data_IF_613274741081
#
_entry.id   IF_613274741081
#
_cell.length_a   1.000
_cell.length_b   1.000
_cell.length_c   1.000
_cell.angle_alpha   90.00
_cell.angle_beta   90.00
_cell.angle_gamma   90.00
#
_symmetry.space_group_name_H-M   'P 1'
#
loop_
_entity.id
_entity.type
_entity.pdbx_description
1 polymer ?
#
# COMPACT_ATOMS: atom_id res chain seq x y z
N UNK A 1 16.65 5.23 -10.53
CA UNK A 1 15.55 4.75 -10.51
C UNK A 1 15.06 3.49 -11.07
N UNK A 2 14.15 2.79 -10.31
CA UNK A 2 13.96 1.79 -11.15
C UNK A 2 12.68 1.37 -11.33
N UNK A 3 12.37 1.08 -12.64
CA UNK A 3 11.16 1.03 -13.25
C UNK A 3 10.73 -0.45 -13.70
N UNK A 4 9.20 -1.09 -13.33
CA UNK A 4 8.98 -1.65 -14.03
C UNK A 4 8.07 -1.27 -15.33
N UNK A 5 8.30 -1.94 -16.65
CA UNK A 5 7.42 -1.42 -18.10
C UNK A 5 6.73 -2.54 -18.41
N UNK A 6 5.60 -2.49 -18.62
CA UNK A 6 4.68 -3.51 -19.30
C UNK A 6 3.95 -2.87 -20.55
N UNK A 7 4.59 -3.90 -21.33
CA UNK A 7 3.71 -3.52 -22.83
C UNK A 7 2.75 -4.60 -22.88
N UNK A 8 1.08 -4.40 -22.96
CA UNK A 8 0.25 -4.83 -22.39
C UNK A 8 -0.50 -5.08 -23.66
N UNK A 9 -0.44 -4.47 -24.69
CA UNK A 9 -0.77 -5.29 -26.16
C UNK A 9 0.21 -5.72 -27.06
N UNK A 10 1.46 -5.69 -26.79
CA UNK A 10 2.60 -6.55 -27.46
C UNK A 10 3.02 -5.99 -28.78
N UNK A 11 2.86 -4.68 -28.85
CA UNK A 11 2.53 -3.56 -29.97
C UNK A 11 4.07 -2.52 -30.07
N UNK A 12 5.07 -3.14 -30.47
CA UNK A 12 6.07 -1.89 -30.16
C UNK A 12 5.68 -0.55 -30.98
N UNK A 13 4.95 -0.36 -31.27
CA UNK A 13 4.42 0.71 -32.38
C UNK A 13 3.74 1.85 -30.89
N UNK A 14 3.17 1.26 -29.62
CA UNK A 14 2.05 2.31 -28.75
C UNK A 14 3.02 2.24 -27.96
N UNK A 15 2.35 3.20 -26.82
CA UNK A 15 3.30 3.21 -25.56
C UNK A 15 4.64 4.06 -25.51
N UNK A 16 5.64 4.02 -24.46
CA UNK A 16 6.89 4.22 -24.48
C UNK A 16 7.77 3.02 -24.78
N UNK A 17 8.75 3.79 -26.43
CA UNK A 17 9.59 2.44 -26.71
C UNK A 17 10.67 2.87 -25.82
N UNK A 18 10.60 1.31 -25.46
CA UNK A 18 11.81 0.72 -24.53
C UNK A 18 12.42 -0.23 -24.74
N UNK A 19 13.81 -0.33 -25.02
CA UNK A 19 14.49 -2.20 -25.44
C UNK A 19 13.34 -3.05 -26.36
N UNK A 20 13.01 -1.80 -27.27
CA UNK A 20 12.07 -2.72 -28.14
C UNK A 20 10.60 -3.11 -28.12
N UNK A 21 9.98 -3.12 -27.04
CA UNK A 21 8.73 -3.32 -27.02
C UNK A 21 7.88 -1.51 -26.27
N UNK A 22 6.54 -1.60 -26.75
CA UNK A 22 5.37 -0.29 -26.53
C UNK A 22 4.88 -0.21 -25.57
N UNK A 23 5.76 -0.01 -24.19
CA UNK A 23 5.18 -0.33 -23.18
C UNK A 23 4.05 1.32 -22.72
N UNK A 24 2.57 0.30 -22.50
CA UNK A 24 1.48 1.28 -21.87
C UNK A 24 1.30 1.97 -20.59
N UNK A 25 2.29 0.71 -19.58
CA UNK A 25 2.63 0.95 -18.01
C UNK A 25 3.93 1.38 -17.81
N UNK A 26 4.10 2.15 -17.20
CA UNK A 26 5.44 2.04 -16.28
C UNK A 26 5.04 2.26 -14.85
N UNK A 27 5.80 1.59 -13.89
CA UNK A 27 5.90 2.13 -12.87
C UNK A 27 7.41 2.64 -11.94
N UNK A 28 7.27 3.52 -11.33
CA UNK A 28 8.57 3.90 -10.75
C UNK A 28 8.17 3.52 -9.59
N UNK A 29 8.91 2.69 -8.52
CA UNK A 29 9.21 2.45 -7.82
C UNK A 29 9.93 3.47 -6.63
N UNK A 30 10.73 4.27 -7.35
CA UNK A 30 11.59 5.00 -6.22
C UNK A 30 10.35 6.40 -5.84
N UNK A 31 9.59 6.96 -6.85
CA UNK A 31 8.98 8.23 -6.45
C UNK A 31 7.35 7.31 -6.24
N UNK A 32 7.27 6.06 -6.38
CA UNK A 32 5.59 5.62 -6.22
C UNK A 32 4.21 5.42 -6.65
N UNK A 33 5.17 6.09 -8.35
CA UNK A 33 3.78 6.76 -9.30
C UNK A 33 3.88 5.50 -10.51
N UNK A 34 2.17 5.38 -11.05
CA UNK A 34 1.88 4.65 -12.00
C UNK A 34 1.90 5.85 -13.38
N UNK A 35 2.78 5.44 -14.24
CA UNK A 35 2.89 6.30 -15.62
C UNK A 35 2.17 5.57 -16.79
N UNK A 36 1.29 5.79 -17.11
CA UNK A 36 0.37 5.09 -18.17
C UNK A 36 0.46 6.22 -19.81
N UNK A 37 0.80 5.42 -20.65
CA UNK A 37 1.13 6.08 -22.36
C UNK A 37 -0.24 5.82 -22.79
N UNK A 38 -0.97 6.50 -23.43
CA UNK A 38 -2.00 6.39 -24.35
C UNK A 38 -1.98 7.63 -25.52
N UNK A 39 -2.27 7.33 -27.26
CA UNK A 39 -2.25 8.34 -27.72
C UNK A 39 -1.00 9.28 -27.87
N UNK A 40 -0.06 8.56 -27.63
CA UNK A 40 1.44 9.61 -27.61
C UNK A 40 1.06 10.12 -26.44
N UNK A 41 0.26 10.46 -25.39
CA UNK A 41 0.19 11.23 -23.98
C UNK A 41 1.02 10.44 -23.03
N UNK A 42 1.47 11.11 -22.13
CA UNK A 42 1.82 10.57 -20.95
C UNK A 42 0.47 10.93 -19.76
N UNK A 43 0.43 10.02 -19.08
CA UNK A 43 -0.30 10.56 -17.87
C UNK A 43 0.16 9.97 -16.72
N UNK A 44 0.18 10.26 -15.55
CA UNK A 44 0.61 10.21 -14.22
C UNK A 44 -0.36 9.85 -13.33
N UNK A 45 -0.28 9.06 -12.73
CA UNK A 45 -1.12 8.69 -11.45
C UNK A 45 -0.39 8.46 -9.95
N UNK A 46 -1.03 8.10 -8.95
CA UNK A 46 -1.12 7.10 -7.89
C UNK A 46 -0.90 5.87 -8.01
N UNK A 47 0.02 4.98 -7.14
CA UNK A 47 -0.21 3.08 -7.79
C UNK A 47 -1.42 2.66 -7.00
N UNK A 48 -2.11 3.55 -6.71
CA UNK A 48 -3.65 3.48 -6.36
C UNK A 48 -4.05 2.91 -7.65
N UNK A 49 -4.40 4.04 -8.43
CA UNK A 49 -5.04 3.98 -10.22
C UNK A 49 -4.77 2.23 -10.75
N UNK A 50 -3.64 1.51 -10.17
CA UNK A 50 -3.39 0.32 -10.78
C UNK A 50 -3.61 -1.07 -9.51
N UNK A 51 -4.55 -0.77 -8.42
CA UNK A 51 -4.24 -1.70 -7.09
C UNK A 51 -3.13 -2.25 -7.09
N UNK A 52 -1.73 -1.56 -6.90
CA UNK A 52 -0.63 -1.49 -6.63
C UNK A 52 -0.62 -2.55 -5.22
N UNK A 53 -0.06 -3.59 -5.38
CA UNK A 53 0.23 -4.38 -4.02
C UNK A 53 1.94 -4.80 -4.33
N UNK A 54 2.35 -4.74 -3.32
CA UNK A 54 3.97 -5.29 -2.90
C UNK A 54 4.02 -6.51 -1.69
N UNK A 55 4.83 -7.42 -1.96
CA UNK A 55 5.46 -8.08 -0.72
C UNK A 55 6.91 -8.52 -0.76
N UNK A 56 7.45 -8.57 -0.23
CA UNK A 56 7.71 -7.96 1.24
C UNK A 56 7.76 -6.57 1.34
N UNK A 57 6.95 -6.06 2.50
CA UNK A 57 7.26 -4.35 2.27
C UNK A 57 8.31 -3.80 2.78
N UNK A 58 9.46 -4.82 3.30
CA UNK A 58 11.07 -4.25 3.17
C UNK A 58 11.83 -4.48 2.64
N UNK A 59 13.17 -4.03 2.65
CA UNK A 59 14.45 -4.82 1.27
C UNK A 59 14.42 -6.12 1.30
N UNK A 60 14.27 -7.06 0.56
CA UNK A 60 14.61 -8.41 0.56
C UNK A 60 15.25 -8.50 -1.21
N UNK A 61 15.47 -9.71 -1.61
CA UNK A 61 15.91 -10.39 -2.57
C UNK A 61 14.74 -10.95 -3.81
N UNK A 62 13.61 -11.11 -2.85
CA UNK A 62 12.53 -11.49 -3.78
C UNK A 62 11.33 -10.81 -3.49
N UNK A 63 10.56 -10.11 -4.37
CA UNK A 63 9.02 -8.93 -4.30
C UNK A 63 8.15 -9.90 -5.18
N UNK A 64 7.44 -9.67 -5.02
CA UNK A 64 5.86 -9.83 -5.43
C UNK A 64 5.23 -8.70 -5.78
N UNK A 65 4.77 -8.85 -6.97
CA UNK A 65 3.58 -7.92 -7.24
C UNK A 65 2.70 -7.95 -8.12
N UNK A 66 1.18 -7.63 -6.98
CA UNK A 66 0.13 -7.50 -7.58
C UNK A 66 -0.30 -6.55 -8.32
N UNK A 67 -1.09 -6.65 -9.42
CA UNK A 67 -1.63 -5.28 -10.23
C UNK A 67 -3.15 -5.22 -10.39
N UNK A 68 -3.94 -4.85 -10.69
CA UNK A 68 -5.41 -5.43 -10.87
C UNK A 68 -6.20 -5.23 -12.44
N UNK A 69 -5.91 -6.60 -13.10
CA UNK A 69 -6.41 -6.64 -14.07
C UNK A 69 -8.08 -5.85 -14.68
N UNK A 70 -8.47 -5.47 -14.13
CA UNK A 70 -9.62 -4.65 -13.88
C UNK A 70 -9.30 -2.75 -14.28
N UNK A 71 -7.73 -2.67 -13.94
CA UNK A 71 -7.23 -1.03 -14.19
C UNK A 71 -7.98 -0.80 -15.62
N UNK A 72 -8.37 0.68 -15.93
CA UNK A 72 -8.77 1.40 -16.89
C UNK A 72 -7.60 2.27 -17.04
N UNK A 73 -7.56 2.19 -18.71
CA UNK A 73 -6.28 3.27 -19.31
C UNK A 73 -6.88 4.73 -19.12
N UNK A 74 -5.77 5.80 -19.33
CA UNK A 74 -6.80 6.80 -19.38
C UNK A 74 -8.09 7.55 -20.01
N UNK A 75 -8.40 6.84 -20.52
CA UNK A 75 -10.13 7.02 -21.24
C UNK A 75 -10.89 6.51 -20.26
N UNK A 76 -10.84 5.86 -19.05
CA UNK A 76 -11.54 5.22 -18.34
C UNK A 76 -12.92 3.85 -19.32
N UNK A 77 -12.44 3.47 -20.47
CA UNK A 77 -13.13 2.78 -20.90
C UNK A 77 -12.40 1.39 -21.72
N UNK A 78 -11.31 1.00 -21.96
CA UNK A 78 -10.11 0.19 -22.26
C UNK A 78 -9.56 -0.60 -21.04
N UNK A 79 -9.41 -1.59 -21.08
CA UNK A 79 -8.76 -2.03 -20.12
C UNK A 79 -6.88 -1.70 -20.19
N UNK A 80 -6.31 -1.92 -19.20
CA UNK A 80 -4.92 -2.30 -19.51
C UNK A 80 -4.48 -3.56 -19.90
N UNK A 81 -4.91 -4.61 -19.29
CA UNK A 81 -4.16 -5.73 -19.82
C UNK A 81 -5.50 -6.48 -20.66
N UNK A 82 -5.73 -6.41 -22.07
CA UNK A 82 -6.82 -6.99 -22.78
C UNK A 82 -6.46 -8.11 -23.43
N UNK A 83 -4.68 -8.56 -23.30
CA UNK A 83 -4.61 -9.24 -23.88
C UNK A 83 -3.94 -10.70 -23.14
N UNK A 84 -3.73 -11.90 -23.51
CA UNK A 84 -3.72 -13.17 -22.39
C UNK A 84 -2.08 -13.13 -22.13
N UNK A 85 -1.43 -12.17 -22.62
CA UNK A 85 0.34 -12.36 -22.42
C UNK A 85 0.60 -10.89 -22.89
N UNK A 86 1.60 -10.48 -21.65
CA UNK A 86 2.03 -9.27 -21.67
C UNK A 86 3.74 -9.30 -21.55
N UNK A 87 4.31 -8.11 -22.37
CA UNK A 87 5.89 -7.72 -22.34
C UNK A 87 6.37 -7.39 -20.67
N UNK A 88 7.22 -7.52 -19.91
CA UNK A 88 7.89 -7.26 -18.91
C UNK A 88 9.24 -7.16 -18.86
N UNK A 89 9.73 -6.06 -18.34
CA UNK A 89 10.77 -5.31 -18.64
C UNK A 89 11.27 -4.24 -17.18
N UNK A 90 12.05 -4.91 -16.38
CA UNK A 90 12.33 -3.87 -14.90
C UNK A 90 14.11 -3.16 -15.65
N UNK A 91 13.73 -1.75 -15.31
CA UNK A 91 14.79 -1.19 -16.00
C UNK A 91 15.47 0.11 -14.80
N UNK A 92 16.82 0.28 -14.43
CA UNK A 92 17.39 1.34 -13.84
C UNK A 92 17.11 2.28 -14.48
N UNK A 93 16.80 3.42 -14.62
CA UNK A 93 17.22 4.61 -15.71
C UNK A 93 17.85 5.70 -14.75
N UNK A 94 18.37 5.59 -13.33
CA UNK A 94 19.68 6.66 -12.71
C UNK A 94 20.68 6.80 -13.47
N UNK A 95 21.20 6.23 -14.05
CA UNK A 95 22.02 6.61 -15.07
C UNK A 95 21.75 6.29 -16.70
N UNK A 96 23.41 6.78 -17.16
CA UNK A 96 23.02 6.23 -18.78
C UNK A 96 23.32 4.94 -19.13
N UNK A 97 23.86 4.08 -18.54
CA UNK A 97 24.08 2.96 -18.53
C UNK A 97 23.62 2.28 -17.55
N UNK A 98 22.06 2.41 -17.20
CA UNK A 98 21.55 1.78 -15.77
C UNK A 98 20.87 0.14 -16.28
N UNK A 99 20.92 -0.45 -15.68
CA UNK A 99 20.97 -1.90 -15.82
C UNK A 99 19.57 -2.46 -16.31
N UNK A 100 19.15 -3.67 -16.96
CA UNK A 100 17.56 -3.83 -17.54
C UNK A 100 18.02 -4.96 -17.02
N UNK A 101 16.90 -5.98 -17.06
CA UNK A 101 16.58 -7.14 -16.63
C UNK A 101 15.24 -7.70 -17.52
N UNK A 102 14.70 -8.05 -18.16
CA UNK A 102 16.18 -9.25 -18.54
C UNK A 102 17.24 -8.40 -19.29
N UNK A 103 18.62 -8.68 -19.36
CA UNK A 103 19.69 -8.33 -19.89
C UNK A 103 19.44 -8.39 -21.33
N UNK A 104 20.47 -7.82 -22.02
CA UNK A 104 21.20 -7.35 -23.46
C UNK A 104 20.15 -6.92 -24.09
N UNK A 105 18.93 -6.24 -24.10
CA UNK A 105 17.70 -6.06 -24.66
C UNK A 105 16.82 -7.09 -24.56
N UNK A 106 16.49 -7.88 -24.26
CA UNK A 106 15.58 -8.83 -24.02
C UNK A 106 14.50 -8.50 -23.19
N UNK A 107 13.45 -9.19 -23.40
CA UNK A 107 12.58 -9.02 -21.92
C UNK A 107 11.36 -10.27 -22.05
N UNK A 108 11.11 -10.32 -21.03
CA UNK A 108 10.55 -11.31 -20.57
C UNK A 108 8.92 -11.18 -20.64
N UNK A 109 8.54 -12.31 -21.73
CA UNK A 109 6.66 -12.41 -21.59
C UNK A 109 6.37 -13.59 -20.31
N UNK A 110 5.25 -12.58 -19.86
CA UNK A 110 4.61 -13.47 -18.88
C UNK A 110 3.23 -13.58 -19.80
N UNK A 111 2.77 -15.02 -19.54
CA UNK A 111 0.98 -15.10 -19.92
C UNK A 111 0.45 -15.59 -18.83
N UNK A 112 -1.09 -14.99 -19.07
CA UNK A 112 -1.85 -14.90 -17.78
C UNK A 112 -2.33 -16.32 -17.48
N UNK A 113 -2.95 -17.34 -16.42
CA UNK A 113 -3.11 -17.97 -16.37
C UNK A 113 -4.94 -17.91 -16.36
N UNK A 114 -5.44 -18.97 -17.43
CA UNK A 114 -6.79 -18.81 -17.70
C UNK A 114 -7.56 -18.92 -16.74
N UNK A 115 -7.54 -19.80 -15.80
CA UNK A 115 -7.91 -20.20 -14.76
C UNK A 115 -7.08 -20.27 -13.14
N UNK A 116 -7.13 -19.45 -13.14
CA UNK A 116 -5.93 -18.78 -11.59
C UNK A 116 -6.65 -19.70 -10.71
N UNK A 117 -5.76 -20.66 -9.51
CA UNK A 117 -6.72 -21.25 -8.71
C UNK A 117 -6.85 -20.15 -8.11
N UNK A 118 -7.29 -19.91 -7.23
CA UNK A 118 -7.75 -19.15 -6.32
C UNK A 118 -6.67 -19.22 -5.28
N UNK A 119 -6.13 -18.53 -4.80
CA UNK A 119 -5.26 -18.63 -3.90
C UNK A 119 -6.33 -19.06 -2.71
N UNK A 120 -6.28 -19.88 -1.43
CA UNK A 120 -6.79 -19.37 -0.35
C UNK A 120 -6.25 -18.35 0.43
N UNK A 121 -6.95 -16.99 0.18
CA UNK A 121 -5.97 -15.96 0.37
C UNK A 121 -6.79 -15.58 1.74
N UNK A 122 -7.83 -16.25 2.40
CA UNK A 122 -8.43 -16.22 3.74
C UNK A 122 -7.04 -16.29 4.74
N UNK A 123 -6.54 -14.60 5.38
CA UNK A 123 -6.12 -15.28 6.23
C UNK A 123 -7.04 -15.03 7.59
N UNK A 124 -6.96 -15.86 8.27
CA UNK A 124 -8.28 -15.97 9.32
C UNK A 124 -7.57 -14.80 10.27
N UNK A 125 -8.22 -13.75 10.56
CA UNK A 125 -7.70 -12.54 11.58
C UNK A 125 -8.59 -12.98 12.85
N UNK A 126 -9.44 -13.70 12.69
CA UNK A 126 -10.00 -13.55 13.82
C UNK A 126 -9.76 -14.24 15.45
N UNK A 127 -10.21 -13.72 16.58
CA UNK A 127 -9.68 -13.87 17.71
C UNK A 127 -9.60 -15.29 18.14
N UNK A 128 -9.10 -16.39 18.43
CA UNK A 128 -8.52 -17.29 18.71
C UNK A 128 -10.01 -17.41 19.73
N UNK A 129 -9.40 -17.03 20.94
CA UNK A 129 -10.51 -17.35 22.62
C UNK A 129 -10.94 -15.87 22.71
N UNK A 130 -12.22 -15.87 23.19
CA UNK A 130 -12.40 -14.47 23.47
C UNK A 130 -11.98 -13.58 24.51
N UNK A 131 -11.49 -14.17 25.19
CA UNK A 131 -10.88 -13.83 26.76
C UNK A 131 -9.43 -13.11 26.49
N UNK A 132 -8.71 -13.80 25.01
CA UNK A 132 -7.24 -13.18 24.76
C UNK A 132 -7.38 -11.42 24.52
N UNK A 133 -6.60 -11.03 24.85
CA UNK A 133 -6.39 -9.41 24.17
C UNK A 133 -5.52 -9.66 23.69
N UNK A 134 -5.76 -8.62 21.90
CA UNK A 134 -5.22 -8.14 20.97
C UNK A 134 -4.67 -7.18 20.97
N UNK A 135 -3.48 -6.95 21.03
CA UNK A 135 -2.64 -5.76 21.29
C UNK A 135 -2.11 -5.80 19.75
N UNK A 136 -1.95 -4.45 19.40
CA UNK A 136 -1.88 -3.71 18.09
C UNK A 136 -0.74 -2.91 18.53
N UNK A 137 0.27 -2.75 17.69
CA UNK A 137 1.52 -1.49 17.40
C UNK A 137 1.11 -0.63 15.80
N UNK A 138 1.00 0.26 15.45
CA UNK A 138 0.58 0.83 14.49
C UNK A 138 1.37 2.20 13.68
N UNK A 139 2.36 1.86 12.89
CA UNK A 139 2.80 3.52 12.50
C UNK A 139 2.07 3.83 11.43
N UNK A 140 1.94 5.17 11.73
CA UNK A 140 0.52 6.34 11.57
C UNK A 140 1.40 6.76 10.15
N UNK A 141 2.61 6.37 9.69
CA UNK A 141 3.16 7.57 9.17
C UNK A 141 2.86 9.09 8.93
N UNK A 142 3.45 10.11 10.03
CA UNK A 142 3.32 11.07 10.13
C UNK A 142 2.25 11.78 10.43
N UNK A 143 1.41 11.76 10.96
CA UNK A 143 0.03 11.92 11.42
C UNK A 143 -1.41 11.23 11.00
N UNK A 144 -0.94 10.36 10.04
CA UNK A 144 -2.00 9.72 9.92
C UNK A 144 -3.40 9.45 10.10
N UNK A 145 -3.52 9.62 11.50
CA UNK A 145 -4.93 9.58 11.68
C UNK A 145 -5.58 10.92 11.81
N UNK A 146 -5.45 12.00 11.85
CA UNK A 146 -5.77 13.17 11.04
C UNK A 146 -5.86 13.24 9.62
N UNK A 147 -4.90 12.83 8.77
CA UNK A 147 -5.05 13.03 7.34
C UNK A 147 -6.48 12.30 6.72
N UNK A 148 -6.93 13.75 6.23
CA UNK A 148 -8.28 13.11 5.31
C UNK A 148 -7.98 12.56 4.22
N UNK A 149 -6.91 12.13 3.53
CA UNK A 149 -6.65 11.55 2.38
C UNK A 149 -6.12 9.85 2.83
N UNK A 150 -5.64 9.65 4.02
CA UNK A 150 -5.41 8.05 3.97
C UNK A 150 -6.52 7.63 5.48
N UNK A 151 -6.98 8.50 6.25
CA UNK A 151 -7.73 8.24 7.72
C UNK A 151 -8.93 6.93 7.08
N UNK A 152 -9.28 6.70 6.02
CA UNK A 152 -10.19 5.50 5.67
C UNK A 152 -9.47 4.25 5.80
N UNK A 153 -7.93 4.31 5.21
CA UNK A 153 -7.64 3.04 5.13
C UNK A 153 -7.13 2.61 6.59
N UNK A 154 -6.76 3.36 7.65
CA UNK A 154 -6.63 3.35 9.21
C UNK A 154 -7.66 2.37 9.64
N UNK A 155 -8.87 3.17 8.88
CA UNK A 155 -10.24 3.04 9.74
C UNK A 155 -10.22 0.89 8.82
N UNK A 156 -10.37 0.74 8.42
CA UNK A 156 -10.58 -0.42 7.32
C UNK A 156 -9.58 -1.61 8.61
N UNK A 157 -8.29 -1.29 8.58
CA UNK A 157 -7.63 -2.18 9.05
C UNK A 157 -7.55 -2.33 10.49
N UNK A 158 -7.69 -1.09 11.38
CA UNK A 158 -8.35 -1.37 13.14
C UNK A 158 -9.85 -2.26 12.69
N UNK A 159 -10.95 -1.66 12.32
CA UNK A 159 -11.90 -2.73 11.91
C UNK A 159 -12.12 -3.88 11.85
N UNK A 160 -11.08 -4.79 10.69
CA UNK A 160 -10.69 -5.69 10.59
C UNK A 160 -9.62 -6.65 11.93
N UNK A 161 -9.11 -5.96 12.47
CA UNK A 161 -8.38 -6.34 13.41
C UNK A 161 -8.91 -5.99 14.21
N UNK A 162 -9.73 -5.10 14.95
CA UNK A 162 -10.64 -5.29 16.27
C UNK A 162 -9.46 -5.15 17.69
N UNK A 163 -8.94 -4.45 17.77
CA UNK A 163 -7.35 -4.65 18.98
C UNK A 163 -8.68 -3.93 19.90
N UNK A 164 -8.09 -4.63 21.67
CA UNK A 164 -8.27 -3.90 22.58
C UNK A 164 -7.68 -2.86 23.02
N UNK A 165 -6.09 -2.98 22.73
CA UNK A 165 -5.21 -2.16 22.94
C UNK A 165 -4.19 -1.74 21.91
N UNK A 166 -3.93 -0.40 21.20
CA UNK A 166 -3.32 -0.02 20.31
C UNK A 166 -2.62 1.16 20.55
N UNK A 167 -1.12 1.27 20.53
CA UNK A 167 -0.28 1.71 20.54
C UNK A 167 0.28 2.67 19.08
N UNK A 168 -0.48 3.89 18.51
CA UNK A 168 0.02 4.78 17.75
C UNK A 168 1.14 5.33 16.93
N UNK A 169 2.18 5.34 16.37
CA UNK A 169 3.40 5.66 16.06
C UNK A 169 3.45 6.75 15.62
N UNK A 170 4.48 7.71 15.15
CA UNK A 170 4.19 9.12 14.58
C UNK A 170 3.12 10.06 14.84
N UNK A 171 2.64 9.94 15.81
CA UNK A 171 1.33 10.77 15.86
C UNK A 171 1.96 11.98 16.58
N UNK A 172 2.63 12.51 15.97
CA UNK A 172 3.51 14.10 16.60
C UNK A 172 2.58 15.09 16.42
N UNK A 173 1.59 15.88 16.10
CA UNK A 173 0.98 16.89 16.09
C UNK A 173 -0.51 15.84 16.49
N UNK A 174 -0.96 15.06 16.57
CA UNK A 174 -2.28 14.26 16.74
C UNK A 174 -2.35 14.51 18.44
N UNK A 175 -3.41 14.64 18.97
CA UNK A 175 -3.75 14.71 20.52
C UNK A 175 -4.11 13.82 21.01
N UNK A 176 -3.99 13.27 22.11
CA UNK A 176 -5.34 12.92 22.97
C UNK A 176 -6.45 12.58 22.49
N UNK A 177 -7.31 13.98 22.64
CA UNK A 177 -8.81 14.44 22.39
C UNK A 177 -8.98 13.62 20.50
N UNK A 178 -8.30 13.51 19.51
CA UNK A 178 -8.19 13.15 18.62
C UNK A 178 -7.87 11.82 18.40
N UNK A 179 -6.95 11.14 18.72
CA UNK A 179 -6.83 9.79 19.21
C UNK A 179 -8.45 9.02 19.30
N UNK A 180 -8.45 9.42 20.53
CA UNK A 180 -9.94 9.39 21.36
C UNK A 180 -11.35 9.00 19.89
N UNK A 181 -11.55 10.89 19.72
CA UNK A 181 -12.33 10.73 19.27
C UNK A 181 -12.62 9.74 17.49
N UNK A 182 -11.12 9.75 17.01
CA UNK A 182 -10.67 8.53 15.98
C UNK A 182 -11.31 7.37 16.40
N UNK A 183 -10.86 6.61 17.20
CA UNK A 183 -11.25 5.11 17.67
C UNK A 183 -12.81 5.11 18.47
N UNK A 184 -12.76 5.89 19.11
CA UNK A 184 -15.11 5.97 19.11
C UNK A 184 -15.80 6.01 18.43
N UNK A 185 -14.95 6.40 16.67
CA UNK A 185 -16.04 6.64 15.17
C UNK A 185 -15.52 5.36 15.09
N UNK A 186 -13.92 4.64 14.85
CA UNK A 186 -13.81 3.78 14.22
C UNK A 186 -14.72 1.98 15.07
N UNK A 187 -14.68 2.30 16.20
CA UNK A 187 -14.62 1.14 17.35
C UNK A 187 -15.19 0.96 18.53
N UNK A 188 -16.83 2.48 18.19
CA UNK A 188 -17.44 2.23 19.29
C UNK A 188 -17.69 1.67 19.98
N UNK A 189 -17.38 1.72 21.73
CA UNK A 189 -17.97 1.01 22.71
C UNK A 189 -19.37 1.01 23.42
N UNK A 190 -19.39 -0.06 24.02
CA UNK A 190 -21.03 0.45 24.50
C UNK A 190 -20.72 0.82 26.17
N UNK A 191 -19.39 1.40 26.57
CA UNK A 191 -19.30 2.17 27.69
C UNK A 191 -19.87 3.76 27.45
N UNK A 192 -20.04 4.24 28.11
CA UNK A 192 -20.22 5.95 28.19
C UNK A 192 -18.84 6.24 28.07
N UNK A 193 -18.16 6.12 28.75
CA UNK A 193 -16.27 6.78 28.69
C UNK A 193 -15.56 6.26 27.42
N UNK A 194 -16.62 5.42 25.95
CA UNK A 194 -15.44 5.07 25.18
C UNK A 194 -13.91 4.67 25.47
N UNK A 195 -12.99 4.92 24.42
CA UNK A 195 -11.81 4.78 24.14
C UNK A 195 -10.92 5.66 25.42
N UNK A 196 -9.77 4.90 26.15
CA UNK A 196 -8.91 5.70 27.32
C UNK A 196 -7.71 5.58 25.81
N UNK A 197 -6.83 7.11 26.22
CA UNK A 197 -6.24 7.33 25.58
C UNK A 197 -4.97 8.23 26.33
N UNK A 198 -3.70 8.12 26.01
CA UNK A 198 -2.78 8.14 26.91
C UNK A 198 -1.82 8.87 25.33
N UNK A 199 -0.86 10.22 25.54
CA UNK A 199 0.16 10.52 24.94
C UNK A 199 1.07 10.98 26.31
N UNK A 200 2.07 10.20 26.15
CA UNK A 200 3.44 10.76 27.18
C UNK A 200 4.84 11.57 26.44
N UNK A 201 4.87 10.91 25.12
CA UNK A 201 6.04 11.86 24.40
C UNK A 201 5.21 12.24 22.95
N UNK A 202 5.66 12.81 21.99
CA UNK A 202 5.35 13.89 21.13
C UNK A 202 4.56 12.95 19.94
N UNK A 203 5.19 11.42 20.16
CA UNK A 203 5.13 10.75 18.76
C UNK A 203 4.28 8.96 19.15
N UNK A 204 4.28 8.59 20.06
CA UNK A 204 3.40 7.71 20.80
C UNK A 204 1.86 8.10 21.46
N UNK A 205 0.72 7.61 20.73
CA UNK A 205 -0.66 7.38 21.94
C UNK A 205 -1.01 5.90 22.06
N UNK A 206 -0.93 5.70 23.00
CA UNK A 206 -1.91 4.48 23.37
C UNK A 206 -3.09 4.72 23.37
N UNK A 207 -4.05 3.81 22.55
CA UNK A 207 -5.76 3.66 23.24
C UNK A 207 -6.07 2.15 23.70
N UNK A 208 -6.80 2.25 24.38
CA UNK A 208 -7.26 1.08 25.49
C UNK A 208 -9.25 1.40 25.47
N UNK A 209 -9.12 -0.30 25.38
CA UNK A 209 -10.95 -0.18 25.85
C UNK A 209 -10.85 0.00 27.26
N UNK A 210 -10.05 -0.49 27.93
CA UNK A 210 -9.72 -0.34 29.36
C UNK A 210 -9.04 0.88 30.39
N UNK A 211 -9.57 1.24 31.29
CA UNK A 211 -8.93 2.21 31.80
C UNK A 211 -7.24 2.34 32.04
N UNK A 212 -6.69 3.69 31.57
CA UNK A 212 -5.36 3.73 31.79
C UNK A 212 -5.03 4.04 33.52
N UNK A 213 -4.57 2.91 34.08
CA UNK A 213 -3.91 3.05 35.32
C UNK A 213 -2.95 4.36 35.99
N UNK A 214 -2.25 3.92 35.35
CA UNK A 214 -0.93 4.63 35.57
C UNK A 214 -0.29 4.58 33.86
N UNK A 215 0.52 5.81 33.92
CA UNK A 215 1.49 5.83 32.74
C UNK A 215 2.73 6.72 33.14
N UNK A 216 3.90 6.52 32.66
CA UNK A 216 5.06 7.23 32.51
C UNK A 216 5.72 7.05 31.86
N UNK A 217 6.81 8.16 31.51
CA UNK A 217 8.02 8.04 30.45
C UNK A 217 8.81 7.36 30.54
N UNK A 218 9.34 6.33 29.73
CA UNK A 218 10.78 5.74 30.06
C UNK A 218 12.00 6.28 29.38
N UNK A 219 11.80 7.20 28.38
CA UNK A 219 13.32 8.13 28.44
C UNK A 219 12.99 9.33 28.13
N UNK A 220 13.38 10.20 28.54
CA UNK A 220 13.54 11.64 28.12
C UNK A 220 13.39 11.99 26.92
N UNK A 221 12.08 12.71 25.98
CA UNK A 221 12.39 13.17 24.85
C UNK A 221 13.39 13.21 24.21
N UNK A 222 13.39 13.17 22.85
CA UNK A 222 14.83 13.16 21.89
C UNK A 222 14.47 14.80 21.69
#
# INVERSE_FOLDING_TARGET
ELFLYLDTDENPQTGKNINGIGAEVGIDFGNRLVYMYSNNSLFTYDLDRIDYRSLPTTSGYEHEIALSRKTLMPDNNTLVFLNSSIKVLFKDESSTNGDSMPDNGSVFTYTFEENPVEADTYIDIAREEDHYLRVMTYNTLHNGLTDGSRVSRFRRIIQATIPDIITFNECWDVTEGQAKGFMDNVLPLSTSCGWHTQKLDDGNITASRYPILKSWQVSPGR
#
